data_IF_072809591890
#
_entry.id   IF_072809591890
#
_cell.length_a   1.000
_cell.length_b   1.000
_cell.length_c   1.000
_cell.angle_alpha   90.00
_cell.angle_beta   90.00
_cell.angle_gamma   90.00
#
_symmetry.space_group_name_H-M   'P 1'
#
loop_
_entity.id
_entity.type
_entity.pdbx_description
1 polymer ?
#
# COMPACT_ATOMS: atom_id res chain seq x y z
N UNK A 1 8.66 3.55 -17.66
CA UNK A 1 7.98 2.13 -16.38
C UNK A 1 9.42 2.07 -15.42
N UNK A 2 9.45 2.90 -14.53
CA UNK A 2 10.31 2.36 -13.39
C UNK A 2 10.11 1.09 -12.28
N UNK A 3 10.59 0.10 -12.68
CA UNK A 3 10.20 -1.09 -11.45
C UNK A 3 10.82 -0.78 -10.71
N UNK A 4 10.39 -0.81 -8.88
CA UNK A 4 11.36 -0.70 -7.98
C UNK A 4 11.53 -1.93 -7.69
N UNK A 5 12.82 -2.69 -8.00
CA UNK A 5 13.27 -4.02 -7.24
C UNK A 5 13.85 -3.46 -5.60
N UNK A 6 13.28 -4.22 -4.83
CA UNK A 6 13.17 -3.83 -2.78
C UNK A 6 13.88 -5.59 -2.68
N UNK A 7 14.92 -5.16 -1.49
CA UNK A 7 15.17 -6.32 -0.61
C UNK A 7 14.44 -6.20 1.03
N UNK A 8 14.24 -7.41 1.53
CA UNK A 8 12.81 -7.02 2.58
C UNK A 8 14.29 -7.03 3.87
N UNK A 9 14.88 -6.04 4.08
CA UNK A 9 15.66 -5.50 5.33
C UNK A 9 15.37 -6.44 6.78
N UNK A 10 13.95 -6.98 6.90
CA UNK A 10 13.38 -7.47 8.57
C UNK A 10 12.66 -8.44 7.93
N UNK A 11 12.53 -9.86 8.81
CA UNK A 11 11.00 -10.26 8.67
C UNK A 11 9.82 -9.28 8.59
N UNK A 12 8.65 -9.74 7.66
CA UNK A 12 7.89 -8.75 7.87
C UNK A 12 6.60 -10.05 7.23
N UNK A 13 5.09 -9.75 8.01
CA UNK A 13 4.06 -10.21 7.62
C UNK A 13 3.60 -9.65 6.28
N UNK A 14 3.22 -10.28 5.53
CA UNK A 14 2.63 -10.14 4.27
C UNK A 14 0.99 -10.61 3.82
N UNK A 15 0.06 -10.16 3.31
CA UNK A 15 -0.72 -11.31 3.40
C UNK A 15 -1.00 -11.54 1.34
N UNK A 16 -0.96 -12.93 0.90
CA UNK A 16 -0.60 -13.34 -0.59
C UNK A 16 -2.18 -13.00 -1.23
N UNK A 17 -1.31 -12.57 -2.30
CA UNK A 17 -2.90 -12.26 -3.03
C UNK A 17 -2.77 -13.47 -4.21
N UNK A 18 -3.95 -14.15 -4.45
CA UNK A 18 -5.38 -13.30 -4.06
C UNK A 18 -6.09 -13.88 -3.14
N UNK A 19 -5.14 -15.37 -2.30
CA UNK A 19 -5.97 -16.36 -1.43
C UNK A 19 -6.00 -15.51 0.06
N UNK A 20 -5.61 -13.89 0.56
CA UNK A 20 -5.39 -13.23 1.60
C UNK A 20 -5.04 -14.24 2.64
N UNK A 21 -3.81 -14.89 2.50
CA UNK A 21 -3.38 -15.56 3.82
C UNK A 21 -2.23 -15.07 3.87
N UNK A 22 -2.41 -14.82 5.22
CA UNK A 22 -0.52 -14.37 5.80
C UNK A 22 0.36 -15.33 6.05
N UNK A 23 1.32 -14.38 5.57
CA UNK A 23 2.73 -15.40 4.82
C UNK A 23 3.97 -14.45 5.66
N UNK A 24 4.64 -14.61 6.26
CA UNK A 24 6.28 -14.18 6.84
C UNK A 24 7.79 -14.66 6.00
N UNK A 25 7.65 -13.08 5.47
CA UNK A 25 8.52 -13.17 4.18
C UNK A 25 9.90 -13.02 5.56
N UNK A 26 10.84 -13.61 5.45
CA UNK A 26 11.98 -13.88 5.90
C UNK A 26 13.10 -12.55 5.27
N UNK A 27 13.96 -11.98 6.02
CA UNK A 27 14.96 -10.50 5.27
C UNK A 27 15.98 -11.36 4.52
N UNK A 28 16.54 -10.71 3.17
CA UNK A 28 16.74 -10.75 2.39
C UNK A 28 15.88 -11.24 0.96
N UNK A 29 15.09 -11.75 1.65
CA UNK A 29 13.73 -11.86 0.75
C UNK A 29 13.83 -10.42 -1.07
N UNK A 30 13.88 -11.05 -1.69
CA UNK A 30 13.70 -10.32 -3.32
C UNK A 30 12.01 -9.85 -3.78
N UNK A 31 11.69 -8.76 -3.60
CA UNK A 31 10.61 -8.36 -4.46
C UNK A 31 10.65 -6.80 -5.26
N UNK A 32 10.06 -7.04 -6.36
CA UNK A 32 9.22 -5.67 -6.73
C UNK A 32 8.17 -5.02 -6.86
N UNK A 33 8.14 -3.66 -6.68
CA UNK A 33 6.79 -3.39 -5.84
C UNK A 33 6.21 -2.90 -7.39
N UNK A 34 4.79 -3.25 -7.53
CA UNK A 34 3.81 -2.87 -8.73
C UNK A 34 2.89 -2.47 -8.45
N UNK A 35 2.69 -1.71 -6.89
CA UNK A 35 1.61 -1.07 -6.86
C UNK A 35 2.12 -0.29 -5.17
N UNK A 36 1.83 0.83 -4.66
CA UNK A 36 1.86 1.66 -3.65
C UNK A 36 0.70 2.47 -3.72
N UNK A 37 -0.37 1.63 -2.97
CA UNK A 37 -1.75 2.30 -2.36
C UNK A 37 -1.34 2.95 -0.99
N UNK A 38 -2.03 4.15 -0.92
CA UNK A 38 -1.64 5.50 0.35
C UNK A 38 -1.09 4.77 1.77
N UNK A 39 -2.18 3.27 1.70
CA UNK A 39 -2.01 2.33 2.82
C UNK A 39 -1.39 1.09 2.55
N UNK A 40 -0.86 0.66 2.02
CA UNK A 40 0.26 -0.45 1.44
C UNK A 40 1.08 -0.55 0.11
N UNK A 41 1.93 -1.52 0.32
CA UNK A 41 2.66 -1.97 -1.14
C UNK A 41 1.80 -3.11 -1.45
N UNK A 42 2.07 -3.43 -2.58
CA UNK A 42 1.73 -4.82 -3.71
C UNK A 42 2.69 -4.95 -3.96
N UNK A 43 3.91 -6.23 -3.76
CA UNK A 43 4.90 -6.60 -4.32
C UNK A 43 4.84 -8.17 -5.14
N UNK A 44 5.33 -8.15 -5.93
CA UNK A 44 6.40 -9.13 -6.50
C UNK A 44 7.00 -10.24 -5.79
N UNK A 45 7.12 -11.31 -5.69
CA UNK A 45 8.29 -11.82 -5.06
C UNK A 45 9.20 -12.66 -6.67
N UNK A 46 10.38 -12.42 -6.16
CA UNK A 46 11.39 -12.61 -7.06
C UNK A 46 11.55 -13.68 -7.52
N UNK A 47 11.95 -14.57 -6.47
CA UNK A 47 11.99 -15.86 -6.38
C UNK A 47 11.15 -16.66 -6.72
N UNK A 48 10.47 -16.91 -5.50
CA UNK A 48 9.21 -17.95 -5.32
C UNK A 48 8.17 -17.65 -5.96
N UNK A 49 8.18 -16.61 -7.09
CA UNK A 49 7.17 -15.59 -8.08
C UNK A 49 5.70 -15.14 -7.29
N UNK A 50 4.79 -14.44 -7.55
CA UNK A 50 3.33 -14.72 -6.86
C UNK A 50 3.13 -12.95 -6.23
N UNK A 51 2.33 -12.26 -6.02
CA UNK A 51 1.92 -11.32 -4.99
C UNK A 51 1.31 -10.97 -3.88
N UNK A 52 2.47 -10.39 -3.06
CA UNK A 52 2.14 -10.02 -1.47
C UNK A 52 2.22 -8.96 -1.44
N UNK A 53 0.99 -8.80 -0.28
CA UNK A 53 0.69 -7.00 0.21
C UNK A 53 1.64 -6.97 1.56
N UNK A 54 1.94 -5.99 1.25
CA UNK A 54 2.37 -5.41 3.28
C UNK A 54 1.22 -4.21 3.60
N UNK A 55 1.31 -3.83 4.77
CA UNK A 55 0.68 -2.85 4.93
C UNK A 55 1.95 -1.57 4.96
N UNK A 56 1.41 -0.48 4.87
CA UNK A 56 2.28 1.25 4.75
C UNK A 56 2.85 1.09 6.38
N UNK A 57 2.45 1.03 7.40
CA UNK A 57 3.53 0.74 8.80
C UNK A 57 4.71 0.16 8.76
N UNK A 58 4.47 -1.31 7.71
CA UNK A 58 5.93 -2.11 7.32
C UNK A 58 6.12 -1.48 5.86
N UNK A 59 6.72 -0.40 5.58
CA UNK A 59 7.30 -0.09 4.91
C UNK A 59 8.59 0.11 4.69
N UNK A 60 8.58 -0.16 6.41
CA UNK A 60 10.36 0.35 6.41
C UNK A 60 10.89 -1.63 6.00
N UNK A 61 10.16 -2.63 6.48
CA UNK A 61 10.64 -3.74 5.75
C UNK A 61 11.22 -4.02 4.02
N UNK A 62 10.79 -2.74 3.38
CA UNK A 62 11.40 -2.76 2.27
C UNK A 62 12.19 -1.53 1.76
N UNK A 63 12.18 -0.55 3.10
CA UNK A 63 13.31 0.22 3.00
C UNK A 63 12.63 1.64 2.39
N UNK A 64 11.43 1.41 2.49
CA UNK A 64 10.40 2.85 2.21
C UNK A 64 10.13 3.15 3.34
N UNK A 65 9.60 4.73 3.35
CA UNK A 65 9.73 5.89 4.49
C UNK A 65 8.01 5.17 4.70
N UNK A 66 7.25 4.36 5.97
CA UNK A 66 5.87 4.50 5.82
C UNK A 66 5.05 6.08 5.74
N UNK A 67 4.36 6.47 4.92
CA UNK A 67 3.87 7.46 4.91
C UNK A 67 3.04 7.38 6.43
N UNK A 68 3.11 9.04 6.92
CA UNK A 68 2.87 9.37 7.86
C UNK A 68 1.35 9.27 7.80
N UNK A 69 0.58 8.69 6.74
CA UNK A 69 -0.84 8.76 6.56
C UNK A 69 -1.69 9.33 8.08
N UNK A 70 -2.33 10.17 8.43
CA UNK A 70 -2.95 10.99 9.26
C UNK A 70 -3.97 9.22 9.24
N UNK A 71 -4.01 9.12 10.71
CA UNK A 71 -5.07 8.16 11.15
C UNK A 71 -5.88 8.43 10.42
N UNK A 72 -6.82 8.06 9.54
CA UNK A 72 -8.36 7.74 9.05
C UNK A 72 -9.00 7.91 10.03
N UNK A 73 -9.50 9.19 10.39
CA UNK A 73 -9.67 9.84 11.69
C UNK A 73 -11.11 8.56 11.88
N UNK A 74 -11.08 7.94 13.17
CA UNK A 74 -11.94 7.17 13.26
C UNK A 74 -13.30 7.20 13.40
N UNK A 75 -14.22 7.11 12.64
CA UNK A 75 -15.55 7.24 12.10
C UNK A 75 -15.91 8.26 13.48
N UNK A 76 -15.98 9.56 13.02
CA UNK A 76 -16.49 10.65 14.17
C UNK A 76 -17.92 10.17 14.12
N UNK A 77 -18.22 9.98 15.53
CA UNK A 77 -19.51 9.94 16.07
C UNK A 77 -20.37 11.18 15.55
N UNK A 78 -20.14 11.77 15.20
CA UNK A 78 -20.66 13.08 14.45
C UNK A 78 -21.32 12.72 13.06
N UNK A 79 -22.20 13.89 12.39
CA UNK A 79 -22.85 13.75 11.45
C UNK A 79 -21.55 13.52 10.28
N UNK A 80 -21.67 12.93 9.33
CA UNK A 80 -20.52 12.98 7.85
C UNK A 80 -21.18 14.21 7.17
N UNK A 81 -20.35 14.83 7.08
CA UNK A 81 -20.29 16.09 6.06
C UNK A 81 -19.95 15.91 4.82
N UNK A 82 -20.37 16.85 3.88
CA UNK A 82 -20.12 16.84 2.02
C UNK A 82 -18.61 16.92 2.27
N UNK A 83 -17.96 17.57 2.61
CA UNK A 83 -16.70 18.56 3.01
C UNK A 83 -15.47 17.21 3.24
N UNK A 84 -15.99 16.34 4.38
CA UNK A 84 -15.74 14.94 4.64
C UNK A 84 -15.48 14.06 3.59
N UNK A 85 -16.73 13.47 2.81
CA UNK A 85 -16.67 13.39 1.84
C UNK A 85 -15.70 13.74 0.62
N UNK A 86 -15.65 14.81 -0.05
CA UNK A 86 -15.05 15.20 -1.08
C UNK A 86 -13.55 15.50 -0.75
N UNK A 87 -13.09 15.45 0.56
CA UNK A 87 -11.37 15.22 0.98
C UNK A 87 -10.94 13.56 0.84
N UNK A 88 -12.10 12.63 0.98
CA UNK A 88 -11.73 11.69 0.91
C UNK A 88 -11.73 10.90 -0.66
N UNK A 89 -12.67 11.68 -1.41
CA UNK A 89 -12.82 11.82 -2.89
C UNK A 89 -11.32 11.92 -3.79
N UNK A 90 -10.78 13.39 -3.25
CA UNK A 90 -9.57 13.67 -3.71
C UNK A 90 -8.25 13.00 -3.52
N UNK A 91 -8.76 12.15 -2.51
CA UNK A 91 -7.29 10.89 -2.37
C UNK A 91 -7.59 9.72 -3.47
N UNK A 92 -8.62 9.68 -3.90
CA UNK A 92 -9.10 8.32 -5.15
C UNK A 92 -8.59 8.87 -6.48
N UNK A 93 -7.26 8.38 -6.60
CA UNK A 93 -6.68 8.92 -8.27
C UNK A 93 -7.12 7.58 -9.23
N UNK A 94 -7.49 7.93 -10.67
CA UNK A 94 -7.68 7.30 -11.70
C UNK A 94 -6.08 6.51 -11.83
N UNK A 95 -6.43 5.27 -12.14
CA UNK A 95 -4.96 4.89 -12.35
C UNK A 95 -4.32 4.53 -13.73
N UNK A 96 -5.36 5.25 -14.77
CA UNK A 96 -4.74 5.61 -16.84
C UNK A 96 -4.37 6.63 -16.32
N UNK A 97 -4.67 7.93 -15.51
CA UNK A 97 -4.73 9.34 -15.94
C UNK A 97 -4.48 10.09 -13.96
N UNK A 98 -2.87 10.84 -14.18
CA UNK A 98 -2.31 10.91 -12.78
C UNK A 98 -3.34 12.58 -12.40
N UNK A 99 -4.86 12.39 -12.58
CA UNK A 99 -5.85 13.59 -11.96
C UNK A 99 -6.47 12.50 -10.85
N UNK A 100 -6.86 13.34 -9.49
CA UNK A 100 -7.65 12.10 -8.82
C UNK A 100 -9.62 12.90 -9.75
N UNK A 101 -10.24 11.72 -9.02
CA UNK A 101 -11.74 11.59 -9.45
C UNK A 101 -12.78 12.88 -9.08
N UNK A 102 -12.05 13.88 -8.33
CA UNK A 102 -12.34 15.09 -8.35
C UNK A 102 -12.46 16.13 -9.55
N UNK A 103 -10.99 16.03 -10.10
CA UNK A 103 -10.93 17.10 -11.02
C UNK A 103 -10.67 16.54 -11.87
N UNK A 104 -11.36 15.28 -12.25
CA UNK A 104 -11.79 14.70 -13.43
C UNK A 104 -12.75 15.33 -14.51
#
# INVERSE_FOLDING_TARGET
MSHEDVEFRRECAAIRIPQGITVLLPKGTHARITQSLGDSYTLQLTLSGGLVRIADKDADAIGKTPNSAAPVASTSDGPITEELVWDQLRQVFDPEIPINVVDL
#
